data_IF_642466977439
#
_entry.id   IF_642466977439
#
_cell.length_a   1.000
_cell.length_b   1.000
_cell.length_c   1.000
_cell.angle_alpha   90.00
_cell.angle_beta   90.00
_cell.angle_gamma   90.00
#
_symmetry.space_group_name_H-M   'P 1'
#
loop_
_entity.id
_entity.type
_entity.pdbx_description
1 polymer ?
#
# COMPACT_ATOMS: atom_id res chain seq x y z
N UNK A 1 -28.89 -60.03 -41.62
CA UNK A 1 -27.45 -59.75 -41.54
C UNK A 1 -27.51 -58.60 -41.96
N UNK A 2 -26.69 -57.42 -41.04
CA UNK A 2 -26.85 -55.83 -40.83
C UNK A 2 -27.96 -55.34 -40.86
N UNK A 3 -28.27 -54.62 -39.34
CA UNK A 3 -27.56 -53.99 -38.61
C UNK A 3 -28.38 -52.19 -39.34
N UNK A 4 -29.48 -51.97 -38.22
CA UNK A 4 -29.79 -50.23 -38.49
C UNK A 4 -29.19 -49.96 -37.31
N UNK A 5 -28.23 -48.70 -37.62
CA UNK A 5 -27.85 -47.61 -36.92
C UNK A 5 -28.76 -46.14 -36.77
N UNK A 6 -29.62 -45.81 -35.40
CA UNK A 6 -29.69 -44.64 -35.88
C UNK A 6 -28.54 -43.24 -35.40
N UNK A 7 -28.72 -42.37 -36.24
CA UNK A 7 -27.75 -41.25 -36.30
C UNK A 7 -28.31 -40.33 -34.62
N UNK A 8 -27.22 -40.06 -33.95
CA UNK A 8 -27.32 -39.56 -33.04
C UNK A 8 -27.26 -37.97 -33.21
N UNK A 9 -28.19 -37.01 -32.72
CA UNK A 9 -28.69 -35.70 -33.08
C UNK A 9 -27.54 -35.12 -31.60
N UNK A 10 -26.67 -34.64 -31.81
CA UNK A 10 -25.88 -33.77 -30.56
C UNK A 10 -26.73 -32.54 -30.13
N UNK A 11 -27.53 -32.11 -29.13
CA UNK A 11 -27.78 -31.10 -28.60
C UNK A 11 -26.67 -30.35 -28.14
N UNK A 12 -26.29 -29.03 -28.73
CA UNK A 12 -24.86 -28.53 -28.03
C UNK A 12 -25.51 -27.84 -27.18
N UNK A 13 -25.05 -27.43 -25.79
CA UNK A 13 -25.47 -27.07 -24.88
C UNK A 13 -24.49 -25.56 -24.93
N UNK A 14 -25.07 -24.69 -25.39
CA UNK A 14 -24.92 -23.12 -25.01
C UNK A 14 -24.37 -22.99 -24.01
N UNK A 15 -23.40 -23.65 -23.15
CA UNK A 15 -23.29 -22.50 -21.83
C UNK A 15 -22.61 -21.18 -22.29
N UNK A 16 -23.44 -20.45 -21.61
CA UNK A 16 -23.09 -19.08 -21.58
C UNK A 16 -22.21 -18.74 -20.30
N UNK A 17 -21.14 -18.26 -20.39
CA UNK A 17 -20.22 -17.57 -19.97
C UNK A 17 -20.86 -16.71 -18.87
N UNK A 18 -21.82 -16.70 -18.10
CA UNK A 18 -21.88 -15.92 -16.75
C UNK A 18 -20.64 -15.60 -16.24
N UNK A 19 -20.44 -13.65 -15.65
CA UNK A 19 -19.57 -13.83 -15.43
C UNK A 19 -20.05 -13.99 -13.82
N UNK A 20 -19.15 -15.07 -13.30
CA UNK A 20 -19.19 -15.20 -12.17
C UNK A 20 -18.42 -13.85 -11.15
N UNK A 21 -19.28 -13.21 -10.50
CA UNK A 21 -18.25 -12.18 -9.39
C UNK A 21 -17.73 -13.16 -8.63
N UNK A 22 -16.52 -13.09 -8.95
CA UNK A 22 -15.52 -13.29 -7.63
C UNK A 22 -16.04 -12.80 -6.31
N UNK A 23 -16.02 -13.33 -5.76
CA UNK A 23 -16.06 -12.50 -4.29
C UNK A 23 -14.95 -12.93 -3.77
N UNK A 24 -13.94 -11.86 -3.21
CA UNK A 24 -12.82 -11.81 -2.77
C UNK A 24 -11.52 -12.28 -3.25
N UNK A 25 -11.35 -12.03 -4.58
CA UNK A 25 -9.80 -11.86 -5.30
C UNK A 25 -8.57 -11.29 -3.80
N UNK A 26 -8.34 -11.32 -3.17
CA UNK A 26 -7.65 -10.46 -2.21
C UNK A 26 -7.16 -8.95 -2.76
N UNK A 27 -7.22 -7.96 -2.34
CA UNK A 27 -7.41 -6.83 -2.90
C UNK A 27 -6.20 -6.55 -2.89
N UNK A 28 -4.99 -5.94 -3.28
CA UNK A 28 -3.13 -5.85 -3.48
C UNK A 28 -3.61 -4.06 -3.05
N UNK A 29 -4.59 -3.79 -3.41
CA UNK A 29 -4.28 -1.98 -3.33
C UNK A 29 -5.40 -1.20 -2.94
N UNK A 30 -5.49 -0.30 -1.85
CA UNK A 30 -5.99 0.42 -1.18
C UNK A 30 -6.65 2.05 -1.95
N UNK A 31 -7.17 2.60 -2.81
CA UNK A 31 -6.66 4.31 -3.14
C UNK A 31 -7.51 5.39 -2.07
N UNK A 32 -7.27 6.02 -1.53
CA UNK A 32 -8.17 6.66 -0.43
C UNK A 32 -8.73 7.92 -1.26
N UNK A 33 -10.58 7.32 -1.56
CA UNK A 33 -11.32 7.98 -1.87
C UNK A 33 -12.09 9.41 -1.44
N UNK A 34 -11.19 9.87 -0.36
CA UNK A 34 -11.61 10.87 0.42
C UNK A 34 -10.30 12.02 0.92
N UNK A 35 -10.22 12.99 0.93
CA UNK A 35 -9.04 14.12 1.89
C UNK A 35 -9.17 13.55 3.01
N UNK A 36 -7.64 13.72 3.95
CA UNK A 36 -7.51 13.65 5.47
C UNK A 36 -8.17 11.98 6.01
N UNK A 37 -7.75 11.00 5.62
CA UNK A 37 -8.19 9.33 6.12
C UNK A 37 -7.36 9.31 6.64
N UNK A 38 -7.62 9.11 8.58
CA UNK A 38 -6.93 8.73 9.62
C UNK A 38 -6.17 7.32 9.04
N UNK A 39 -4.74 7.31 9.37
CA UNK A 39 -3.65 6.34 9.60
C UNK A 39 -3.44 5.40 10.70
N UNK A 40 -4.27 4.76 10.89
CA UNK A 40 -3.90 4.68 12.53
C UNK A 40 -3.12 2.91 13.27
N UNK A 41 -2.49 3.10 14.19
CA UNK A 41 -1.61 2.09 14.69
C UNK A 41 -2.59 1.03 14.94
N UNK A 42 -3.56 1.12 15.12
CA UNK A 42 -4.64 -0.65 15.33
C UNK A 42 -5.98 -0.54 14.55
N UNK A 43 -6.54 -1.37 14.50
CA UNK A 43 -8.10 -1.29 13.15
C UNK A 43 -9.37 -1.07 14.91
N UNK A 44 -9.23 0.10 15.31
CA UNK A 44 -10.00 0.80 16.27
C UNK A 44 -9.91 2.19 16.08
N UNK A 45 -10.96 3.09 16.44
CA UNK A 45 -11.85 4.69 16.31
C UNK A 45 -10.86 5.26 17.49
N UNK A 46 -10.13 4.66 18.54
CA UNK A 46 -9.18 5.14 19.72
C UNK A 46 -8.21 4.76 19.45
N UNK A 47 -7.76 3.86 18.45
CA UNK A 47 -6.04 3.60 18.26
C UNK A 47 -5.02 5.16 17.67
N UNK A 48 -4.04 5.03 18.17
CA UNK A 48 -3.66 6.29 17.93
C UNK A 48 -3.48 6.74 15.95
N UNK A 49 -3.57 8.00 15.80
CA UNK A 49 -3.91 8.15 14.41
C UNK A 49 -2.18 8.52 14.20
N UNK A 50 -1.42 8.45 12.99
CA UNK A 50 0.20 8.28 12.75
C UNK A 50 0.19 9.72 12.01
N UNK A 51 -0.63 10.17 11.13
CA UNK A 51 -1.39 11.04 10.03
C UNK A 51 -2.02 10.71 9.30
N UNK A 52 -2.66 11.35 8.05
CA UNK A 52 -4.00 11.46 7.44
C UNK A 52 -3.45 11.05 5.77
N UNK A 53 -4.04 10.60 4.96
CA UNK A 53 -3.33 9.58 3.79
C UNK A 53 -4.18 10.94 2.83
N UNK A 54 -4.04 11.38 2.05
CA UNK A 54 -4.55 12.17 1.07
C UNK A 54 -5.67 11.97 -0.05
N UNK A 55 -6.49 12.43 -0.74
CA UNK A 55 -7.04 11.79 -1.75
C UNK A 55 -6.31 11.47 -3.09
N UNK A 56 -6.54 9.90 -3.20
CA UNK A 56 -6.13 9.27 -4.60
C UNK A 56 -4.71 8.91 -3.66
N UNK A 57 -4.13 8.49 -2.47
CA UNK A 57 -3.22 7.78 -2.11
C UNK A 57 -3.50 6.81 -2.14
N UNK A 58 -2.48 6.06 -2.73
CA UNK A 58 -2.49 4.77 -3.09
C UNK A 58 -1.44 3.41 -2.10
N UNK A 59 -1.62 2.54 -1.62
CA UNK A 59 -1.12 2.17 -0.51
C UNK A 59 -1.84 0.33 -0.75
N UNK A 60 -0.34 -0.59 -0.33
CA UNK A 60 -0.57 -2.03 -0.75
C UNK A 60 -1.15 -2.54 0.92
N UNK A 61 -1.61 -3.48 0.53
CA UNK A 61 -2.74 -4.07 1.45
C UNK A 61 -1.66 -4.93 1.74
N UNK A 62 -1.81 -5.48 2.99
CA UNK A 62 -1.23 -6.50 3.59
C UNK A 62 -1.96 -7.82 4.42
N UNK A 63 -2.97 -6.88 4.93
CA UNK A 63 -4.60 -7.85 5.69
C UNK A 63 -5.62 -7.12 5.51
N UNK A 64 -6.45 -7.51 6.10
CA UNK A 64 -8.08 -6.81 6.48
C UNK A 64 -8.73 -7.45 7.68
N UNK A 65 -9.14 -6.63 7.93
CA UNK A 65 -10.48 -7.11 9.06
C UNK A 65 -11.79 -7.15 8.91
N UNK A 66 -12.78 -7.14 9.59
CA UNK A 66 -13.98 -6.88 8.76
C UNK A 66 -13.96 -5.33 8.30
N UNK A 67 -13.91 -4.41 9.55
CA UNK A 67 -13.93 -3.24 9.29
C UNK A 67 -12.93 -2.36 8.40
N UNK A 68 -11.46 -2.60 8.53
CA UNK A 68 -10.34 -2.16 8.01
C UNK A 68 -9.52 -3.00 6.98
N UNK A 69 -8.87 -2.23 6.83
CA UNK A 69 -7.94 -2.34 5.63
C UNK A 69 -6.59 -2.54 6.69
N UNK A 70 -5.31 -3.34 6.45
CA UNK A 70 -3.85 -2.78 7.12
C UNK A 70 -3.25 -2.82 5.43
N UNK A 71 -2.76 -1.75 5.68
CA UNK A 71 -1.75 -0.91 4.61
C UNK A 71 -0.25 -0.87 4.94
N UNK A 72 0.63 -0.95 4.28
CA UNK A 72 1.69 -1.02 4.16
C UNK A 72 2.95 0.25 4.19
N UNK A 73 3.09 0.04 5.30
CA UNK A 73 4.13 1.64 5.59
C UNK A 73 4.95 1.60 5.46
N UNK A 74 6.28 3.04 5.48
CA UNK A 74 7.39 2.98 5.33
C UNK A 74 8.18 2.35 6.36
N UNK A 75 7.93 1.89 7.57
CA UNK A 75 8.71 1.40 8.77
C UNK A 75 8.31 -0.11 8.60
N UNK A 76 8.12 -0.44 7.39
CA UNK A 76 7.09 -2.27 7.22
C UNK A 76 6.51 -2.20 7.95
N UNK A 77 6.03 -1.74 9.14
CA UNK A 77 4.58 -1.85 9.86
C UNK A 77 3.45 -1.78 9.15
N UNK A 78 2.33 -2.38 9.59
CA UNK A 78 0.94 -2.43 8.82
C UNK A 78 0.41 -0.96 9.87
N UNK A 79 -0.22 -0.42 9.20
CA UNK A 79 -1.39 0.89 9.29
C UNK A 79 -2.92 0.78 8.95
N UNK A 80 -3.47 1.01 10.08
CA UNK A 80 -4.99 0.58 9.39
C UNK A 80 -5.56 1.88 9.06
N UNK A 81 -6.38 1.69 7.84
CA UNK A 81 -8.03 2.79 7.33
C UNK A 81 -8.82 1.98 7.48
N UNK A 82 -10.08 2.33 7.89
CA UNK A 82 -11.16 1.81 7.57
C UNK A 82 -11.93 1.80 6.15
N UNK A 83 -12.35 0.97 6.33
CA UNK A 83 -13.30 0.25 5.14
C UNK A 83 -14.79 1.15 5.04
N UNK A 84 -14.83 2.14 5.30
CA UNK A 84 -16.19 2.93 5.39
C UNK A 84 -15.78 4.12 4.34
N UNK A 85 -16.51 3.88 3.08
CA UNK A 85 -16.37 4.89 2.16
C UNK A 85 -15.68 5.67 1.80
N UNK A 86 -14.26 5.56 2.09
CA UNK A 86 -13.30 6.24 1.88
C UNK A 86 -11.95 5.86 1.42
N UNK A 87 -12.26 4.08 0.93
CA UNK A 87 -11.27 3.58 0.21
C UNK A 87 -11.75 2.31 -0.50
N UNK A 88 -11.32 2.58 -1.39
CA UNK A 88 -11.57 2.19 -2.90
C UNK A 88 -10.44 1.05 -3.11
N UNK A 89 -10.89 -0.29 -3.25
CA UNK A 89 -10.02 -1.22 -3.14
C UNK A 89 -9.59 -1.57 -5.05
N UNK A 90 -8.39 -1.37 -4.96
CA UNK A 90 -7.32 -1.81 -6.39
C UNK A 90 -6.83 -3.20 -6.71
N UNK A 91 -7.43 -3.37 -7.82
CA UNK A 91 -6.43 -4.75 -8.31
C UNK A 91 -5.15 -4.61 -9.18
N UNK A 92 -4.20 -5.06 -8.91
CA UNK A 92 -2.62 -4.64 -9.58
C UNK A 92 -2.92 -4.70 -11.05
N UNK A 93 -3.62 -4.76 -11.42
CA UNK A 93 -3.87 -4.98 -13.22
C UNK A 93 -4.50 -3.55 -13.27
N UNK A 94 -5.45 -3.22 -12.27
CA UNK A 94 -6.17 -1.68 -12.42
C UNK A 94 -5.37 -0.81 -12.17
N UNK A 95 -4.46 -0.89 -11.84
CA UNK A 95 -3.35 0.28 -11.38
C UNK A 95 -2.53 1.03 -12.73
N UNK A 96 -2.61 0.28 -13.78
CA UNK A 96 -1.64 0.13 -14.83
C UNK A 96 -2.18 1.43 -15.84
N UNK A 97 -3.50 2.08 -15.97
CA UNK A 97 -3.71 3.36 -16.70
C UNK A 97 -3.60 4.46 -16.74
N UNK A 98 -3.41 4.79 -15.03
CA UNK A 98 -3.88 6.00 -14.71
C UNK A 98 -3.19 6.95 -13.46
N UNK A 99 -2.65 6.10 -12.30
CA UNK A 99 -2.72 6.45 -11.05
C UNK A 99 -1.22 6.82 -10.40
N UNK A 100 -0.61 7.43 -11.44
CA UNK A 100 0.83 7.83 -10.91
C UNK A 100 1.80 6.50 -10.51
N UNK A 101 1.44 5.21 -10.43
CA UNK A 101 2.09 3.89 -10.28
C UNK A 101 3.59 3.62 -10.83
N UNK A 102 4.37 4.90 -10.90
CA UNK A 102 5.58 4.71 -11.48
C UNK A 102 6.32 5.51 -10.56
N UNK A 103 7.66 5.52 -10.54
CA UNK A 103 8.94 5.87 -10.01
C UNK A 103 9.38 7.01 -11.41
N UNK A 104 9.99 8.10 -10.75
CA UNK A 104 10.44 8.93 -11.79
C UNK A 104 11.12 8.37 -13.16
N UNK A 105 11.00 9.04 -14.24
CA UNK A 105 11.37 8.81 -15.74
C UNK A 105 13.24 8.85 -15.41
N UNK A 106 13.11 9.58 -14.52
CA UNK A 106 15.03 10.49 -14.14
C UNK A 106 15.71 9.35 -13.32
N UNK A 107 16.59 9.17 -13.54
CA UNK A 107 17.35 8.32 -12.31
C UNK A 107 17.70 8.86 -11.15
N UNK A 108 18.66 10.79 -11.80
CA UNK A 108 18.69 11.43 -11.01
C UNK A 108 17.91 11.72 -10.06
N UNK A 109 16.13 11.90 -10.74
CA UNK A 109 15.34 12.55 -9.65
C UNK A 109 14.94 11.61 -8.57
N UNK A 110 14.84 10.11 -8.79
CA UNK A 110 14.77 9.22 -7.90
C UNK A 110 15.88 9.05 -6.51
N UNK A 111 17.07 9.44 -7.72
CA UNK A 111 18.34 9.51 -6.47
C UNK A 111 18.16 10.44 -5.67
N UNK A 112 17.42 11.65 -5.88
CA UNK A 112 17.63 13.03 -4.99
C UNK A 112 16.40 12.69 -4.09
N UNK A 113 15.18 12.00 -4.48
CA UNK A 113 14.11 11.59 -3.74
C UNK A 113 14.48 10.51 -2.29
N UNK A 114 15.33 9.56 -2.73
CA UNK A 114 16.04 8.86 -2.04
C UNK A 114 16.94 9.36 -0.85
N UNK A 115 17.62 10.26 -0.95
CA UNK A 115 18.73 10.85 -0.12
C UNK A 115 17.43 11.72 0.77
N UNK A 116 16.65 12.02 0.45
CA UNK A 116 15.57 13.10 1.15
C UNK A 116 14.97 12.56 2.04
N UNK A 117 14.41 11.11 1.82
CA UNK A 117 13.78 9.76 2.38
C UNK A 117 14.93 9.40 3.55
N UNK A 118 16.33 9.12 2.89
CA UNK A 118 17.06 8.62 4.25
C UNK A 118 17.08 10.29 5.22
N UNK A 119 17.65 11.07 4.72
CA UNK A 119 17.27 11.77 5.84
C UNK A 119 15.95 12.05 7.00
N UNK A 120 14.58 11.97 6.06
CA UNK A 120 13.49 11.49 7.00
C UNK A 120 13.54 10.77 8.07
N UNK A 121 14.38 9.50 7.83
CA UNK A 121 14.41 8.72 8.49
C UNK A 121 15.18 9.03 9.23
N UNK A 122 16.68 9.22 9.41
CA UNK A 122 17.13 9.99 10.35
C UNK A 122 16.95 10.81 11.41
N UNK A 123 15.79 12.05 10.37
CA UNK A 123 15.20 12.93 11.23
C UNK A 123 14.01 11.86 12.30
N UNK A 124 13.17 10.77 12.07
CA UNK A 124 12.51 10.48 13.03
C UNK A 124 13.44 9.46 14.18
N UNK A 125 14.42 8.98 14.04
CA UNK A 125 15.61 8.47 14.50
C UNK A 125 15.85 9.27 15.70
N UNK A 126 16.57 10.51 15.02
CA UNK A 126 16.87 11.88 15.98
C UNK A 126 15.88 12.08 16.88
N UNK A 127 13.64 12.49 16.46
CA UNK A 127 12.97 12.70 17.27
C UNK A 127 12.47 11.88 18.19
N UNK A 128 12.56 10.61 17.96
CA UNK A 128 12.44 9.67 18.96
C UNK A 128 13.28 9.72 19.86
N UNK A 129 14.79 9.28 19.90
CA UNK A 129 15.91 9.84 20.89
C UNK A 129 15.38 10.83 21.83
N UNK A 130 15.02 11.48 21.21
CA UNK A 130 14.66 13.06 22.24
C UNK A 130 13.75 12.67 23.28
N UNK A 131 12.57 12.01 22.78
CA UNK A 131 11.25 11.87 23.45
C UNK A 131 11.56 10.85 24.29
N UNK A 132 12.06 9.65 23.67
CA UNK A 132 12.59 8.16 24.27
C UNK A 132 13.91 7.95 24.22
N UNK A 133 14.90 8.30 25.28
CA UNK A 133 16.03 7.46 24.82
C UNK A 133 15.98 5.85 25.02
N UNK A 134 16.90 5.49 24.08
CA UNK A 134 17.21 4.00 23.87
C UNK A 134 17.50 3.07 25.07
N UNK A 135 18.32 3.84 26.02
CA UNK A 135 18.87 3.59 27.16
C UNK A 135 18.03 3.25 28.30
N UNK A 136 16.94 4.40 28.18
CA UNK A 136 15.51 4.30 29.07
C UNK A 136 14.47 3.20 28.71
N UNK A 137 14.35 2.98 27.43
CA UNK A 137 13.68 2.09 26.87
C UNK A 137 13.85 2.08 25.69
N UNK A 138 14.39 0.86 25.15
CA UNK A 138 14.62 0.29 23.73
C UNK A 138 13.24 0.08 23.04
N UNK A 139 11.93 -0.66 23.49
CA UNK A 139 11.21 -1.23 23.16
C UNK A 139 10.27 0.22 22.50
N UNK A 140 9.88 0.80 23.62
CA UNK A 140 9.04 2.15 23.49
C UNK A 140 9.58 3.13 22.31
N UNK A 141 11.00 2.89 22.22
CA UNK A 141 11.76 4.18 21.45
C UNK A 141 11.58 3.21 20.08
N UNK A 142 11.93 2.05 19.68
CA UNK A 142 11.96 1.20 18.68
C UNK A 142 10.23 1.66 18.03
N UNK A 143 9.03 2.09 18.84
CA UNK A 143 7.94 2.35 18.25
C UNK A 143 7.46 3.28 18.07
N UNK A 144 7.97 4.08 18.69
CA UNK A 144 7.62 5.60 18.05
C UNK A 144 8.83 6.17 17.52
N UNK A 145 9.83 5.50 16.91
CA UNK A 145 11.01 5.48 15.95
C UNK A 145 9.84 5.12 14.65
N UNK A 146 9.19 4.43 14.73
CA UNK A 146 8.72 3.63 13.58
C UNK A 146 7.14 4.38 13.17
N UNK A 147 6.47 5.08 14.04
CA UNK A 147 5.28 5.86 13.80
C UNK A 147 5.94 7.18 12.99
N UNK A 148 7.29 7.75 13.45
CA UNK A 148 7.53 8.65 13.22
C UNK A 148 8.09 8.45 11.56
N UNK A 149 8.74 7.22 11.40
CA UNK A 149 9.16 7.23 9.47
C UNK A 149 8.05 6.83 9.38
N UNK A 150 7.00 6.34 9.18
CA UNK A 150 5.46 6.53 8.13
C UNK A 150 5.06 8.12 8.42
N UNK A 151 5.24 8.78 9.26
CA UNK A 151 4.43 9.98 9.26
C UNK A 151 5.42 10.83 8.32
N UNK A 152 6.73 10.70 8.90
CA UNK A 152 7.72 11.94 8.10
C UNK A 152 8.21 11.30 6.61
N UNK A 153 8.13 10.25 5.96
CA UNK A 153 8.18 9.79 5.12
C UNK A 153 6.58 9.72 4.09
N UNK A 154 5.70 9.94 4.93
CA UNK A 154 4.16 10.15 4.15
C UNK A 154 4.21 11.74 3.29
N UNK A 155 4.77 12.87 4.59
CA UNK A 155 4.69 14.12 4.31
C UNK A 155 5.81 14.03 3.14
N UNK A 156 6.98 13.17 3.20
CA UNK A 156 7.78 13.35 1.98
C UNK A 156 7.72 12.99 0.23
N UNK A 157 6.61 12.07 0.46
CA UNK A 157 5.97 11.37 -0.37
C UNK A 157 5.39 12.69 -1.43
N UNK A 158 4.72 12.95 -0.44
CA UNK A 158 3.68 14.29 -0.65
C UNK A 158 4.31 15.36 -1.24
N UNK A 159 5.03 15.74 -0.73
CA UNK A 159 5.99 17.15 -1.49
C UNK A 159 6.90 16.25 -2.77
N UNK A 160 6.99 15.15 -2.98
CA UNK A 160 7.36 14.98 -4.47
C UNK A 160 6.45 14.54 -5.13
N UNK A 161 4.85 14.34 -4.94
CA UNK A 161 4.24 14.07 -5.53
C UNK A 161 4.30 12.70 -5.86
N UNK A 162 4.46 11.80 -5.40
CA UNK A 162 5.06 10.29 -4.99
C UNK A 162 3.95 9.49 -4.67
N UNK A 163 3.26 8.49 -4.98
CA UNK A 163 2.46 7.62 -4.55
C UNK A 163 3.32 7.11 -3.28
N UNK A 164 2.41 6.65 -2.18
CA UNK A 164 3.09 5.97 -0.91
C UNK A 164 3.28 4.55 -1.20
N UNK A 165 2.72 4.31 -1.93
CA UNK A 165 2.88 2.57 -2.52
C UNK A 165 4.17 2.03 -3.07
N UNK A 166 5.03 3.05 -4.01
CA UNK A 166 6.31 3.40 -4.26
C UNK A 166 7.36 3.14 -3.80
N UNK A 167 7.47 3.50 -2.71
CA UNK A 167 8.46 3.25 -1.42
C UNK A 167 9.59 2.42 -1.83
N UNK A 168 8.83 0.81 -1.25
CA UNK A 168 9.81 -0.04 -1.92
C UNK A 168 10.47 -0.11 -3.34
N UNK A 169 9.50 0.34 -4.41
CA UNK A 169 10.24 0.58 -5.37
C UNK A 169 11.47 1.26 -5.73
N UNK A 170 11.19 2.55 -4.33
CA UNK A 170 12.48 3.39 -4.92
C UNK A 170 13.62 2.76 -4.28
N UNK A 171 13.23 1.87 -3.08
CA UNK A 171 14.41 1.17 -2.24
C UNK A 171 15.06 0.39 -3.02
N UNK A 172 14.65 -0.36 -3.75
CA UNK A 172 14.47 -1.54 -4.86
C UNK A 172 15.27 -0.92 -6.02
N UNK A 173 15.59 0.47 -6.38
CA UNK A 173 16.01 1.29 -7.89
C UNK A 173 17.17 1.33 -7.02
N UNK A 174 17.57 2.02 -5.57
CA UNK A 174 18.95 2.42 -4.88
C UNK A 174 19.69 1.50 -5.09
N UNK A 175 18.94 -0.11 -4.49
CA UNK A 175 20.10 -1.24 -4.36
C UNK A 175 20.72 -1.43 -5.71
N UNK A 176 20.04 -1.66 -6.50
CA UNK A 176 20.54 -2.37 -8.20
C UNK A 176 20.75 -0.65 -8.62
N UNK A 177 20.67 0.14 -8.43
CA UNK A 177 21.69 1.51 -8.74
C UNK A 177 23.16 1.79 -7.90
N UNK A 178 23.32 1.42 -6.84
CA UNK A 178 24.20 1.45 -5.52
C UNK A 178 23.89 2.97 -5.18
N UNK A 179 23.40 3.38 -4.52
CA UNK A 179 22.79 4.35 -4.16
C UNK A 179 23.67 4.09 -2.66
N UNK A 180 24.73 3.98 -2.24
CA UNK A 180 25.09 3.99 -0.99
C UNK A 180 25.61 4.92 -0.31
#
# INVERSE_FOLDING_TARGET
MSKLFPTLTAVLLLVGSQPSIALGAPQEYVVMGTPLVNLRTGPSTTAMVIGRAEKGDIFKVVGQTEEWYEVLMFSGEPRYVTKADFVYPLAQADLLESHGMSLPASTARSRSIFWDTEKGLDRAAREALELIPATLNRARYNVLKKVLEDKILLEMFHIHALQPALYRGLVAEARREGWE
#
